data_IF_560410357376
#
_entry.id   IF_560410357376
#
_cell.length_a   1.000
_cell.length_b   1.000
_cell.length_c   1.000
_cell.angle_alpha   90.00
_cell.angle_beta   90.00
_cell.angle_gamma   90.00
#
_symmetry.space_group_name_H-M   'P 1'
#
loop_
_entity.id
_entity.type
_entity.pdbx_description
1 polymer ?
#
# COMPACT_ATOMS: atom_id res chain seq x y z
N UNK A 1 -11.16 6.94 -0.48
CA UNK A 1 -12.22 7.45 -1.44
C UNK A 1 -12.77 8.59 -1.04
N UNK A 2 -13.05 8.94 0.35
CA UNK A 2 -14.14 9.51 1.04
C UNK A 2 -13.63 10.92 1.03
N UNK A 3 -12.01 10.88 1.26
CA UNK A 3 -11.28 12.37 1.76
C UNK A 3 -11.84 13.51 0.59
N UNK A 4 -11.54 12.90 -0.83
CA UNK A 4 -11.61 13.39 -2.07
C UNK A 4 -13.12 13.83 -2.43
N UNK A 5 -14.09 12.96 -2.02
CA UNK A 5 -15.27 13.21 -2.14
C UNK A 5 -15.54 14.58 -1.39
N UNK A 6 -15.27 14.47 0.05
CA UNK A 6 -15.63 15.56 0.84
C UNK A 6 -14.66 17.02 0.18
N UNK A 7 -13.09 16.97 -0.11
CA UNK A 7 -13.15 17.60 -0.50
C UNK A 7 -13.73 18.48 -2.01
N UNK A 8 -14.36 17.62 -2.57
CA UNK A 8 -14.83 18.05 -3.96
C UNK A 8 -16.52 18.59 -3.36
N UNK A 9 -17.10 18.41 -2.37
CA UNK A 9 -18.32 18.63 -1.78
C UNK A 9 -18.07 20.07 -1.06
N UNK A 10 -17.32 19.73 -0.03
CA UNK A 10 -16.98 20.89 0.45
C UNK A 10 -15.43 21.93 0.55
N UNK A 11 -15.03 21.23 -0.14
CA UNK A 11 -13.76 21.78 -0.26
C UNK A 11 -14.24 23.65 -0.82
N UNK A 12 -13.39 24.49 -0.45
CA UNK A 12 -12.96 26.40 -0.78
C UNK A 12 -12.24 25.66 -2.30
N UNK A 13 -13.01 26.61 -3.12
CA UNK A 13 -12.04 26.95 -4.43
C UNK A 13 -10.89 27.71 -4.66
N UNK A 14 -9.90 27.20 -4.97
CA UNK A 14 -8.31 27.85 -5.26
C UNK A 14 -7.30 27.10 -3.85
N UNK A 15 -8.55 26.33 -3.05
CA UNK A 15 -7.06 25.75 -1.83
C UNK A 15 -6.78 24.45 -2.63
N UNK A 16 -5.88 24.06 -1.77
CA UNK A 16 -5.16 22.75 -1.92
C UNK A 16 -5.56 22.08 -0.48
N UNK A 17 -5.03 20.77 -0.59
CA UNK A 17 -5.48 19.99 0.56
C UNK A 17 -4.43 18.77 0.28
N UNK A 18 -3.82 18.63 1.59
CA UNK A 18 -2.81 17.07 1.53
C UNK A 18 -3.84 16.63 1.94
N UNK A 19 -3.70 15.55 1.58
CA UNK A 19 -4.49 13.99 2.32
C UNK A 19 -3.54 12.50 2.51
N UNK A 20 -3.55 12.32 3.69
CA UNK A 20 -2.42 11.24 4.54
C UNK A 20 -3.37 10.96 5.57
N UNK A 21 -2.51 9.56 6.07
CA UNK A 21 -2.98 9.02 6.80
C UNK A 21 -2.32 9.11 8.72
N UNK A 22 -1.49 9.43 8.53
CA UNK A 22 -0.16 9.75 9.34
C UNK A 22 0.34 8.38 10.12
N UNK A 23 0.66 7.39 8.83
CA UNK A 23 1.05 6.32 8.80
C UNK A 23 2.49 6.19 8.06
N UNK A 24 4.04 6.77 8.63
CA UNK A 24 4.78 6.60 7.82
C UNK A 24 5.83 5.09 8.43
N UNK A 25 5.98 4.20 7.44
CA UNK A 25 6.57 3.14 7.32
C UNK A 25 7.46 2.80 7.06
N UNK A 26 8.60 1.74 7.04
CA UNK A 26 10.04 1.67 6.11
C UNK A 26 9.34 0.70 5.49
N UNK A 27 9.85 0.55 3.90
CA UNK A 27 9.38 -0.61 2.90
C UNK A 27 9.45 -2.18 3.67
N UNK A 28 10.51 -2.25 4.25
CA UNK A 28 10.74 -3.48 4.86
C UNK A 28 9.49 -3.84 5.86
N UNK A 29 9.50 -3.22 6.89
CA UNK A 29 8.10 -3.20 7.88
C UNK A 29 6.58 -3.57 7.32
N UNK A 30 6.57 -2.74 5.92
CA UNK A 30 5.11 -3.23 4.95
C UNK A 30 5.33 -4.53 4.90
N UNK A 31 6.68 -4.99 4.20
CA UNK A 31 6.85 -6.36 3.51
C UNK A 31 6.51 -7.71 4.75
N UNK A 32 7.53 -6.99 6.10
CA UNK A 32 7.40 -7.73 7.00
C UNK A 32 5.80 -8.22 7.88
N UNK A 33 4.99 -6.94 8.07
CA UNK A 33 3.44 -6.92 8.07
C UNK A 33 2.73 -7.72 7.19
N UNK A 34 2.97 -8.04 5.75
CA UNK A 34 2.07 -8.72 5.03
C UNK A 34 2.83 -9.84 5.49
N UNK A 35 3.37 -10.34 5.03
CA UNK A 35 4.01 -12.24 5.64
C UNK A 35 3.90 -12.42 6.60
N UNK A 36 4.02 -11.89 7.91
CA UNK A 36 2.92 -12.44 9.20
C UNK A 36 1.75 -12.52 8.69
N UNK A 37 0.76 -11.61 8.29
CA UNK A 37 -0.49 -11.54 8.03
C UNK A 37 -0.67 -12.92 7.33
N UNK A 38 0.25 -13.53 6.01
CA UNK A 38 -0.12 -14.97 5.31
C UNK A 38 0.27 -15.86 5.96
N UNK A 39 1.50 -15.80 6.79
CA UNK A 39 2.03 -16.87 7.78
C UNK A 39 1.04 -17.19 8.67
N UNK A 40 -0.28 -16.41 9.07
CA UNK A 40 -1.36 -16.73 9.80
C UNK A 40 -2.71 -17.10 8.95
N UNK A 41 -3.26 -16.50 7.99
CA UNK A 41 -4.55 -16.85 6.81
C UNK A 41 -4.08 -18.05 5.85
N UNK A 42 -2.81 -18.14 5.54
CA UNK A 42 -2.69 -19.26 4.27
C UNK A 42 -1.85 -20.52 4.99
N UNK A 43 -2.99 -21.32 5.26
CA UNK A 43 -2.34 -22.74 5.52
C UNK A 43 -1.30 -23.60 4.94
N UNK A 44 -1.21 -23.68 3.61
CA UNK A 44 -0.80 -24.39 2.55
C UNK A 44 0.29 -23.54 1.99
N UNK A 45 1.60 -23.19 2.64
CA UNK A 45 2.66 -22.60 2.09
C UNK A 45 3.34 -23.10 0.65
N UNK A 46 4.26 -22.58 -0.36
CA UNK A 46 4.32 -22.48 -1.16
C UNK A 46 5.81 -23.27 -1.05
N UNK A 47 6.03 -23.95 -1.77
CA UNK A 47 7.94 -24.50 -1.51
C UNK A 47 8.01 -24.88 -0.23
N UNK A 48 9.19 -25.05 -0.02
CA UNK A 48 9.61 -25.44 1.47
C UNK A 48 9.97 -24.30 2.38
N UNK A 49 9.25 -23.79 2.53
CA UNK A 49 8.95 -22.47 3.45
C UNK A 49 8.69 -22.42 4.31
N UNK A 50 8.92 -22.37 5.46
CA UNK A 50 8.25 -22.18 6.72
C UNK A 50 7.79 -20.73 7.35
N UNK A 51 7.85 -19.60 6.48
CA UNK A 51 7.73 -18.54 6.95
C UNK A 51 7.48 -17.85 5.35
N UNK A 52 6.53 -17.12 5.30
CA UNK A 52 6.63 -16.14 4.07
C UNK A 52 7.97 -14.61 3.75
N UNK A 53 8.31 -14.50 5.40
CA UNK A 53 9.36 -13.90 5.31
C UNK A 53 10.47 -14.38 5.08
N UNK A 54 10.81 -15.83 4.82
CA UNK A 54 11.74 -16.64 4.17
C UNK A 54 12.40 -16.38 2.63
N UNK A 55 11.20 -15.56 2.30
CA UNK A 55 10.92 -15.20 0.62
C UNK A 55 11.89 -14.01 0.38
N UNK A 56 12.01 -12.94 1.29
CA UNK A 56 12.44 -11.38 1.00
C UNK A 56 13.80 -11.68 0.61
N UNK A 57 14.45 -11.18 -0.47
CA UNK A 57 15.22 -10.79 -0.68
C UNK A 57 15.75 -9.27 -1.07
N UNK A 58 16.81 -8.80 -0.67
CA UNK A 58 17.25 -7.40 -0.82
C UNK A 58 17.93 -7.57 -3.00
N UNK A 59 17.85 -6.19 -3.22
CA UNK A 59 18.19 -6.29 -4.62
C UNK A 59 18.87 -4.52 -4.52
N UNK A 60 19.13 -4.80 -5.60
CA UNK A 60 20.30 -2.97 -5.75
C UNK A 60 18.88 -2.23 -5.63
N UNK A 61 19.27 -1.08 -5.49
CA UNK A 61 17.93 0.46 -5.06
C UNK A 61 18.07 0.63 -6.56
N UNK A 62 16.83 1.36 -6.58
CA UNK A 62 16.52 2.07 -7.54
C UNK A 62 17.33 3.66 -7.82
N UNK A 63 17.62 3.88 -9.17
CA UNK A 63 18.25 5.08 -9.57
C UNK A 63 16.85 6.82 -9.19
N UNK A 64 17.52 7.56 -8.26
CA UNK A 64 17.41 8.48 -7.43
C UNK A 64 15.55 8.05 -6.82
N UNK A 65 16.02 7.11 -5.81
CA UNK A 65 14.98 6.70 -4.98
C UNK A 65 14.90 7.59 -3.91
N UNK A 66 13.77 8.49 -3.87
CA UNK A 66 13.72 9.11 -2.89
C UNK A 66 12.83 8.93 -1.57
N UNK A 67 13.93 8.77 -0.63
CA UNK A 67 14.01 7.66 1.04
C UNK A 67 12.64 7.92 1.64
N UNK A 68 11.81 9.02 1.59
CA UNK A 68 11.43 9.82 2.99
C UNK A 68 10.05 10.30 2.08
N UNK A 69 8.74 9.97 2.47
CA UNK A 69 7.74 10.78 1.69
C UNK A 69 6.83 10.81 3.06
N UNK A 70 6.64 11.90 3.93
CA UNK A 70 5.35 12.18 5.09
C UNK A 70 4.41 13.34 4.68
N UNK A 71 3.46 12.81 4.96
CA UNK A 71 2.55 13.89 4.38
C UNK A 71 1.74 14.50 6.11
N UNK A 72 1.33 16.17 6.05
CA UNK A 72 0.66 16.88 7.21
C UNK A 72 -0.40 17.12 6.32
N UNK A 73 -1.44 16.31 7.12
CA UNK A 73 -2.85 16.50 6.86
C UNK A 73 -3.73 17.45 7.53
N UNK A 74 -2.73 18.07 8.61
CA UNK A 74 -4.25 18.91 9.58
C UNK A 74 -4.28 20.30 8.86
N UNK A 75 -4.62 20.16 7.54
CA UNK A 75 -5.22 21.29 6.64
C UNK A 75 -6.62 20.95 6.32
N UNK A 76 -6.73 19.53 5.82
CA UNK A 76 -8.23 19.21 5.65
C UNK A 76 -9.16 18.50 7.19
N UNK A 77 -8.06 17.97 7.93
CA UNK A 77 -8.54 17.68 9.40
C UNK A 77 -9.15 19.32 10.29
N UNK A 78 -8.66 19.95 10.15
CA UNK A 78 -9.24 21.52 11.02
C UNK A 78 -10.14 21.82 10.29
N UNK A 79 -10.27 21.81 8.50
CA UNK A 79 -11.04 23.15 7.76
C UNK A 79 -12.41 21.87 7.63
N UNK A 80 -12.09 20.82 7.43
CA UNK A 80 -13.08 19.82 6.60
C UNK A 80 -13.56 18.93 7.82
N UNK A 81 -12.79 18.56 8.58
CA UNK A 81 -12.84 17.55 10.18
C UNK A 81 -12.64 16.03 9.70
N UNK A 82 -11.60 16.07 8.34
CA UNK A 82 -11.79 14.72 7.75
C UNK A 82 -10.52 13.98 8.55
N UNK A 83 -10.85 12.49 8.98
CA UNK A 83 -9.64 11.75 9.17
C UNK A 83 -9.62 10.51 8.59
N UNK A 84 -8.78 9.38 8.41
CA UNK A 84 -8.51 8.39 8.00
C UNK A 84 -9.52 7.70 8.92
N UNK A 85 -10.42 6.58 8.70
CA UNK A 85 -10.70 5.71 9.34
C UNK A 85 -10.30 4.35 9.47
N UNK A 86 -9.02 4.00 9.02
CA UNK A 86 -8.50 2.79 9.04
C UNK A 86 -7.10 3.05 9.73
N UNK A 87 -6.78 2.33 10.56
CA UNK A 87 -4.87 2.14 10.70
C UNK A 87 -4.76 1.61 9.34
N UNK A 88 -3.16 1.94 9.78
CA UNK A 88 -2.43 0.77 8.62
C UNK A 88 -2.60 -0.80 8.81
N UNK A 89 -2.71 -0.92 9.74
CA UNK A 89 -3.05 -2.54 9.85
C UNK A 89 -4.09 -2.67 10.09
N UNK A 90 -5.39 -2.64 10.26
CA UNK A 90 -6.46 -2.56 9.75
C UNK A 90 -6.50 -2.58 8.21
N UNK A 91 -6.08 -1.69 7.72
CA UNK A 91 -6.21 -1.67 6.11
C UNK A 91 -5.37 -2.79 5.41
N UNK A 92 -4.01 -2.77 5.53
CA UNK A 92 -3.09 -4.13 5.08
C UNK A 92 -3.83 -5.34 5.72
N UNK A 93 -4.77 -5.97 6.59
CA UNK A 93 -5.29 -6.74 6.62
C UNK A 93 -6.47 -7.18 6.04
N UNK A 94 -7.48 -5.85 5.65
CA UNK A 94 -8.36 -6.06 4.47
C UNK A 94 -7.97 -6.17 3.19
N UNK A 95 -6.64 -5.61 2.92
CA UNK A 95 -6.31 -5.72 1.60
C UNK A 95 -5.60 -7.10 1.50
N UNK A 96 -4.76 -7.72 2.24
CA UNK A 96 -4.55 -9.09 1.97
C UNK A 96 -5.84 -9.65 1.79
N UNK A 97 -6.38 -9.94 2.34
CA UNK A 97 -7.63 -11.17 2.49
C UNK A 97 -8.15 -10.80 1.44
N UNK A 98 -8.56 -9.15 0.68
CA UNK A 98 -9.01 -9.01 -0.51
C UNK A 98 -8.52 -9.79 -2.03
N UNK A 99 -7.01 -9.66 -1.69
CA UNK A 99 -6.17 -10.00 -3.11
C UNK A 99 -6.34 -11.81 -2.68
N UNK A 100 -6.78 -12.21 -1.76
CA UNK A 100 -6.52 -14.18 -1.39
C UNK A 100 -7.95 -14.16 -2.24
N UNK A 101 -9.03 -13.39 -1.35
CA UNK A 101 -10.25 -13.87 -2.53
C UNK A 101 -10.63 -13.17 -3.61
N UNK A 102 -9.78 -12.56 -4.10
CA UNK A 102 -10.02 -11.82 -5.79
C UNK A 102 -9.51 -12.20 -6.58
N UNK A 103 -8.95 -13.76 -6.51
CA UNK A 103 -7.21 -14.66 -7.40
C UNK A 103 -8.24 -14.51 -8.93
N UNK A 104 -9.48 -14.48 -9.69
CA UNK A 104 -10.09 -14.04 -11.51
C UNK A 104 -9.51 -12.85 -11.39
N UNK A 105 -9.40 -11.91 -10.56
CA UNK A 105 -9.46 -10.54 -10.37
C UNK A 105 -7.79 -10.02 -11.08
N UNK A 106 -7.07 -10.57 -9.98
CA UNK A 106 -5.63 -9.96 -10.46
C UNK A 106 -4.83 -11.16 -11.27
N UNK A 107 -5.45 -12.13 -11.52
CA UNK A 107 -4.82 -13.09 -12.92
C UNK A 107 -5.07 -12.24 -13.71
N UNK A 108 -6.54 -11.71 -14.02
CA UNK A 108 -6.76 -11.05 -15.84
C UNK A 108 -5.88 -9.87 -15.88
N UNK A 109 -5.21 -9.05 -14.30
CA UNK A 109 -4.02 -8.47 -14.67
C UNK A 109 -2.82 -8.94 -15.33
N UNK A 110 -2.36 -10.03 -15.16
CA UNK A 110 -1.25 -10.82 -15.57
C UNK A 110 -1.64 -11.23 -16.72
N UNK A 111 -2.26 -11.27 -17.54
CA UNK A 111 -2.76 -11.86 -18.60
C UNK A 111 -2.53 -11.17 -19.55
N UNK A 112 -2.38 -9.72 -19.96
CA UNK A 112 -2.91 -9.01 -20.49
C UNK A 112 -1.39 -7.94 -21.38
N UNK A 113 -0.33 -7.39 -20.79
CA UNK A 113 0.71 -6.90 -20.87
C UNK A 113 1.53 -6.40 -19.81
N UNK A 114 1.99 -7.08 -19.10
CA UNK A 114 2.28 -6.65 -17.62
C UNK A 114 4.03 -8.02 -17.67
N UNK A 115 4.83 -7.69 -18.40
CA UNK A 115 5.95 -9.00 -18.18
C UNK A 115 6.64 -9.11 -16.96
N UNK A 116 5.90 -8.02 -15.81
CA UNK A 116 6.47 -8.48 -14.16
C UNK A 116 8.08 -7.85 -14.82
N UNK A 117 8.87 -7.03 -15.16
CA UNK A 117 10.14 -6.90 -15.71
C UNK A 117 10.23 -5.80 -14.83
N UNK A 118 11.72 -5.45 -14.45
CA UNK A 118 11.95 -4.13 -13.50
C UNK A 118 12.24 -3.37 -14.62
N UNK A 119 10.73 -2.27 -14.24
CA UNK A 119 11.32 -1.11 -14.93
C UNK A 119 11.73 0.18 -14.75
N UNK A 120 12.59 0.78 -15.22
CA UNK A 120 13.38 2.41 -14.58
C UNK A 120 14.82 1.79 -14.45
N UNK A 121 15.16 0.56 -15.11
CA UNK A 121 16.97 0.23 -14.95
C UNK A 121 17.44 0.97 -16.51
N UNK A 122 17.29 1.23 -17.51
CA UNK A 122 17.46 1.89 -18.58
C UNK A 122 17.51 3.25 -18.87
N UNK A 123 18.82 4.02 -18.71
CA UNK A 123 18.78 5.71 -18.82
C UNK A 123 18.28 6.25 -20.19
#
# INVERSE_FOLDING_TARGET
ARALYKVATEGKSGETYNIGGHNERKNIDVVRTICAILDKVVSKKPGNITHFADLITFVTDRPGHDLRYAIDAAKIQRDLGWVPQETFESGIEKTVHWYLNNQTWWQRVLDGSYAGERLGLNN
#
